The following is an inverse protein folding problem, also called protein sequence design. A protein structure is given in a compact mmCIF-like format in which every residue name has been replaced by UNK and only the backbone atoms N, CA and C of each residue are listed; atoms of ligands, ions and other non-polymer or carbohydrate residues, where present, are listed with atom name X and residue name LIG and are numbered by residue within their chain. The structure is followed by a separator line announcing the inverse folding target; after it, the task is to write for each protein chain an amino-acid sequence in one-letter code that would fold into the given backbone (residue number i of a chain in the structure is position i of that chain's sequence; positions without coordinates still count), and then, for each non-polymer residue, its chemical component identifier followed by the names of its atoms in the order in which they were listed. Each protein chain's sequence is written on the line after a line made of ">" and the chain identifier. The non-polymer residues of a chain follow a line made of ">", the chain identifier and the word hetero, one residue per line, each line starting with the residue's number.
data_IF_838974712239
#
_entry.id   IF_838974712239
#
_cell.length_a   1.000
_cell.length_b   1.000
_cell.length_c   1.000
_cell.angle_alpha   90.00
_cell.angle_beta   90.00
_cell.angle_gamma   90.00
#
_symmetry.space_group_name_H-M   'P 1'
#
loop_
_entity.id
_entity.type
_entity.pdbx_description
1 polymer ?
#
# COMPACT_ATOMS: atom_id res chain seq x y z
N UNK A 1 48.62 -9.11 -42.03
CA UNK A 1 48.76 -8.23 -41.06
C UNK A 1 47.33 -7.69 -41.31
N UNK A 2 46.80 -8.06 -39.74
CA UNK A 2 45.02 -7.95 -39.27
C UNK A 2 45.23 -6.61 -37.75
N UNK A 3 44.43 -5.45 -38.50
CA UNK A 3 44.48 -4.37 -36.80
C UNK A 3 43.17 -4.75 -36.64
N UNK A 4 42.96 -5.60 -35.33
CA UNK A 4 42.22 -5.61 -34.67
C UNK A 4 41.39 -4.36 -34.15
N UNK A 5 40.21 -3.57 -34.28
CA UNK A 5 39.47 -2.27 -33.70
C UNK A 5 38.97 -3.02 -32.51
N UNK A 6 39.72 -2.17 -31.54
CA UNK A 6 38.71 -2.76 -29.93
C UNK A 6 37.67 -1.57 -30.31
N UNK A 7 36.29 -1.73 -30.38
CA UNK A 7 35.52 -0.77 -30.11
C UNK A 7 35.28 -0.50 -28.61
N UNK A 8 35.74 0.52 -27.75
CA UNK A 8 35.57 0.96 -26.26
C UNK A 8 33.88 1.20 -26.17
N UNK A 9 33.10 0.65 -26.04
CA UNK A 9 31.25 0.90 -25.73
C UNK A 9 31.54 1.37 -24.30
N UNK A 10 31.82 2.60 -24.09
CA UNK A 10 31.12 3.64 -22.62
C UNK A 10 30.36 3.34 -22.34
N UNK A 11 29.31 2.70 -21.63
CA UNK A 11 28.13 2.58 -20.72
C UNK A 11 28.08 3.79 -19.60
N UNK A 12 27.74 5.20 -20.00
CA UNK A 12 27.64 6.17 -19.38
C UNK A 12 26.19 5.45 -18.42
N UNK A 13 26.04 4.45 -17.63
CA UNK A 13 25.18 4.70 -16.63
C UNK A 13 24.76 6.08 -15.70
N UNK A 14 24.15 6.80 -16.55
CA UNK A 14 23.79 8.08 -15.76
C UNK A 14 23.12 7.27 -14.31
N UNK A 15 23.93 6.77 -13.04
CA UNK A 15 23.31 7.05 -11.86
C UNK A 15 22.76 8.34 -11.68
N UNK A 16 21.09 8.49 -11.44
CA UNK A 16 20.18 8.93 -10.75
C UNK A 16 20.96 8.87 -8.92
N UNK A 17 21.28 9.78 -9.11
CA UNK A 17 21.88 10.88 -7.17
C UNK A 17 20.38 10.47 -6.34
N UNK A 18 20.61 9.43 -5.71
CA UNK A 18 19.76 9.18 -4.94
C UNK A 18 19.43 10.39 -4.29
N UNK A 19 18.20 10.88 -3.54
CA UNK A 19 18.27 12.35 -2.90
C UNK A 19 19.18 12.17 -1.82
N UNK A 20 20.00 13.24 -1.43
CA UNK A 20 20.82 13.16 -0.49
C UNK A 20 20.32 13.34 1.02
N UNK A 21 19.55 11.96 1.70
CA UNK A 21 19.32 11.66 3.08
C UNK A 21 19.96 12.93 4.16
N UNK A 22 20.68 13.55 3.71
CA UNK A 22 21.83 14.14 4.68
C UNK A 22 20.81 14.84 5.69
N UNK A 23 20.00 15.63 4.89
CA UNK A 23 18.72 17.12 5.57
C UNK A 23 17.80 16.58 6.41
N UNK A 24 17.48 15.28 5.89
CA UNK A 24 16.51 14.24 6.90
C UNK A 24 16.76 13.99 8.26
N UNK A 25 16.16 14.68 8.87
CA UNK A 25 16.65 14.85 11.02
C UNK A 25 16.91 13.24 11.19
N UNK A 26 18.08 12.37 10.57
CA UNK A 26 18.18 10.88 11.16
C UNK A 26 18.94 11.36 12.56
N UNK A 27 19.26 12.68 13.06
CA UNK A 27 20.37 13.05 14.34
C UNK A 27 19.37 11.91 15.39
N UNK A 28 18.34 12.00 15.86
CA UNK A 28 17.97 11.67 17.59
C UNK A 28 17.37 10.24 17.01
N UNK A 29 18.17 9.68 17.42
CA UNK A 29 17.81 7.95 17.75
C UNK A 29 17.84 8.16 19.04
N UNK A 30 18.28 8.51 19.80
CA UNK A 30 18.06 8.35 21.58
C UNK A 30 16.84 8.41 21.95
N UNK A 31 15.84 9.32 21.67
CA UNK A 31 14.41 9.23 21.46
C UNK A 31 13.60 8.35 20.79
N UNK A 32 14.29 7.70 20.01
CA UNK A 32 12.95 6.66 19.35
C UNK A 32 12.54 5.49 19.89
N UNK A 33 11.60 5.14 20.34
CA UNK A 33 10.96 4.16 20.81
C UNK A 33 10.58 2.50 20.20
N UNK A 34 9.98 3.35 19.40
CA UNK A 34 8.96 2.35 18.50
C UNK A 34 8.93 2.82 17.16
N UNK A 35 8.53 1.81 16.35
CA UNK A 35 8.54 2.15 14.54
C UNK A 35 7.80 0.79 14.35
N UNK A 36 6.46 1.40 13.34
CA UNK A 36 5.27 0.48 12.78
C UNK A 36 5.94 1.02 11.00
N UNK A 37 6.08 0.00 10.75
CA UNK A 37 5.52 0.08 9.20
C UNK A 37 4.84 -0.68 8.49
N UNK A 38 3.86 0.12 7.46
CA UNK A 38 3.53 -0.63 6.50
C UNK A 38 3.48 -0.29 5.19
N UNK A 39 3.27 -0.97 4.35
CA UNK A 39 3.19 -1.08 2.98
C UNK A 39 2.87 -1.71 1.60
N UNK A 40 3.02 -1.37 1.03
CA UNK A 40 2.09 -2.26 -0.51
C UNK A 40 3.25 -2.61 -0.68
N UNK A 41 2.47 -3.92 -1.68
CA UNK A 41 3.53 -5.41 -1.95
C UNK A 41 4.12 -4.39 -3.61
N UNK A 42 5.12 -4.99 -3.73
CA UNK A 42 5.59 -4.85 -4.50
C UNK A 42 5.08 -4.66 -6.60
N UNK A 43 5.59 -4.44 -7.68
CA UNK A 43 5.44 -4.83 -8.95
C UNK A 43 4.70 -6.53 -8.91
N UNK A 44 3.94 -6.54 -9.77
CA UNK A 44 3.15 -7.68 -9.73
C UNK A 44 2.76 -8.06 -11.18
N UNK A 45 1.91 -8.90 -12.12
CA UNK A 45 1.50 -9.42 -12.96
C UNK A 45 -0.10 -8.51 -12.76
N UNK A 46 -1.13 -8.00 -13.93
CA UNK A 46 -2.10 -7.50 -13.67
C UNK A 46 -3.21 -8.28 -12.55
N UNK A 47 -3.93 -7.98 -12.33
CA UNK A 47 -5.20 -8.93 -11.43
C UNK A 47 -5.92 -9.40 -12.74
N UNK A 48 -6.01 -8.94 -13.74
CA UNK A 48 -6.95 -8.75 -14.47
C UNK A 48 -6.59 -8.49 -16.01
N UNK A 49 -7.03 -8.76 -17.23
CA UNK A 49 -6.52 -7.88 -18.45
C UNK A 49 -7.83 -7.91 -19.10
N UNK A 50 -7.61 -6.67 -19.39
CA UNK A 50 -8.67 -5.81 -20.30
C UNK A 50 -9.05 -7.06 -21.34
N UNK A 51 -10.10 -6.95 -22.30
CA UNK A 51 -10.28 -7.73 -23.76
C UNK A 51 -9.15 -7.49 -24.60
N UNK A 52 -8.81 -6.47 -25.37
CA UNK A 52 -8.01 -6.31 -26.20
C UNK A 52 -6.69 -6.53 -25.70
N UNK A 53 -6.27 -6.26 -24.56
CA UNK A 53 -5.26 -6.30 -23.97
C UNK A 53 -4.25 -7.28 -25.13
N UNK A 54 -2.68 -6.67 -25.57
CA UNK A 54 -1.96 -7.54 -26.22
C UNK A 54 -0.36 -8.45 -25.46
N UNK A 55 -1.07 -8.12 -24.21
CA UNK A 55 0.11 -8.73 -23.28
C UNK A 55 -0.76 -9.82 -22.29
N UNK A 56 -2.09 -10.13 -22.60
CA UNK A 56 -2.70 -11.38 -21.65
C UNK A 56 -2.30 -13.01 -21.77
N UNK A 57 -0.85 -12.91 -22.92
CA UNK A 57 0.02 -14.57 -22.72
C UNK A 57 0.92 -13.91 -22.14
N UNK A 58 0.04 -15.12 -20.13
CA UNK A 58 1.13 -14.50 -19.36
C UNK A 58 2.47 -15.52 -19.34
N UNK A 59 2.52 -16.64 -20.33
CA UNK A 59 4.04 -17.39 -20.44
C UNK A 59 4.70 -16.57 -21.36
N UNK A 60 4.50 -15.99 -22.40
CA UNK A 60 5.31 -15.12 -23.03
C UNK A 60 5.59 -13.19 -22.58
N UNK A 61 4.42 -13.13 -22.15
CA UNK A 61 5.22 -11.52 -21.61
C UNK A 61 5.60 -11.45 -20.21
N UNK A 62 4.91 -12.37 -19.23
CA UNK A 62 4.82 -12.52 -17.34
C UNK A 62 6.12 -13.76 -17.10
N UNK A 63 6.90 -14.56 -17.46
CA UNK A 63 7.49 -15.31 -17.61
C UNK A 63 6.60 -16.43 -16.98
N UNK A 64 5.89 -17.31 -17.15
CA UNK A 64 5.02 -17.96 -16.73
C UNK A 64 3.82 -17.96 -15.23
N UNK A 65 4.13 -16.22 -15.15
CA UNK A 65 3.33 -16.34 -13.24
C UNK A 65 1.89 -16.07 -13.65
N UNK A 66 1.12 -16.48 -12.96
CA UNK A 66 -0.57 -16.11 -12.66
C UNK A 66 -0.41 -14.75 -12.57
N UNK A 67 -2.32 -14.45 -12.80
CA UNK A 67 -2.60 -12.79 -12.66
C UNK A 67 -1.91 -12.66 -10.97
N UNK A 68 -1.69 -11.10 -10.63
CA UNK A 68 -1.74 -10.57 -9.69
C UNK A 68 -0.44 -11.11 -8.71
N UNK A 69 0.59 -12.34 -9.50
CA UNK A 69 1.95 -12.87 -8.71
C UNK A 69 2.88 -11.75 -8.67
N UNK A 70 3.71 -11.77 -7.89
CA UNK A 70 5.09 -10.49 -7.62
C UNK A 70 5.57 -10.67 -8.78
N UNK A 71 6.36 -9.97 -9.44
CA UNK A 71 7.36 -10.31 -10.49
C UNK A 71 8.93 -10.05 -9.59
N UNK A 72 10.06 -10.09 -10.45
CA UNK A 72 11.25 -10.00 -10.51
C UNK A 72 11.51 -8.00 -9.75
N UNK A 73 10.95 -7.40 -10.39
CA UNK A 73 10.98 -5.94 -10.46
C UNK A 73 10.23 -5.46 -8.94
N UNK A 74 9.46 -6.37 -8.82
CA UNK A 74 8.73 -5.86 -7.23
C UNK A 74 9.65 -6.81 -5.94
N UNK A 75 9.85 -7.99 -6.26
CA UNK A 75 11.29 -8.38 -5.67
C UNK A 75 12.39 -7.45 -5.05
N UNK A 76 12.68 -6.89 -6.43
CA UNK A 76 13.88 -6.10 -6.24
C UNK A 76 13.67 -4.53 -5.51
N UNK A 77 11.97 -4.20 -6.12
CA UNK A 77 11.66 -2.80 -5.09
C UNK A 77 11.69 -3.16 -3.21
N UNK A 78 11.34 -4.67 -3.70
CA UNK A 78 11.36 -4.95 -1.80
C UNK A 78 12.42 -5.15 -1.17
N UNK A 79 13.88 -6.03 -1.62
CA UNK A 79 14.78 -5.64 -1.09
C UNK A 79 15.39 -4.31 -0.82
N UNK A 80 15.21 -3.78 -1.60
CA UNK A 80 15.09 -1.90 -1.88
C UNK A 80 14.61 -1.12 -0.41
N UNK A 81 13.46 -1.36 -0.52
CA UNK A 81 12.59 -0.80 0.56
C UNK A 81 13.93 -1.66 1.86
N UNK A 82 13.60 -2.81 1.56
CA UNK A 82 14.14 -3.28 2.86
C UNK A 82 15.77 -2.39 3.59
N UNK A 83 15.88 -2.37 2.35
CA UNK A 83 17.80 -1.72 2.39
C UNK A 83 17.72 0.06 3.17
N UNK A 84 16.62 0.53 2.44
CA UNK A 84 15.88 1.81 2.81
C UNK A 84 15.85 2.13 4.75
N UNK A 85 15.25 0.78 4.95
CA UNK A 85 14.24 0.97 6.20
C UNK A 85 15.84 0.43 7.14
N UNK A 86 16.54 -0.51 6.57
CA UNK A 86 17.89 -0.62 7.03
C UNK A 86 18.86 0.66 7.32
N UNK A 87 18.80 1.20 6.17
CA UNK A 87 19.77 2.75 6.53
C UNK A 87 19.09 4.04 7.55
N UNK A 88 17.73 3.81 7.31
CA UNK A 88 17.15 4.52 8.45
C UNK A 88 17.10 4.50 9.71
N UNK A 89 16.99 3.06 10.22
CA UNK A 89 17.00 2.75 11.62
C UNK A 89 18.03 1.94 12.04
N UNK A 90 19.32 1.71 11.51
CA UNK A 90 20.30 1.38 11.85
C UNK A 90 20.83 1.34 12.78
N UNK A 91 20.87 2.57 13.15
CA UNK A 91 21.71 3.23 14.55
C UNK A 91 20.83 2.81 15.97
N UNK A 92 19.60 2.53 15.44
CA UNK A 92 18.46 2.53 16.61
C UNK A 92 18.16 0.82 16.67
N UNK A 93 17.48 0.24 15.44
CA UNK A 93 17.56 -1.40 15.20
C UNK A 93 18.64 -2.34 15.42
N UNK A 94 18.82 -3.01 16.10
CA UNK A 94 19.78 -4.22 16.26
C UNK A 94 20.12 -4.52 14.83
N UNK A 95 21.16 -5.22 14.54
CA UNK A 95 21.84 -5.62 12.99
C UNK A 95 21.47 -7.15 12.73
N UNK A 96 21.45 -7.94 14.46
CA UNK A 96 20.83 -9.18 13.93
C UNK A 96 19.17 -9.22 14.20
N UNK A 97 18.22 -9.85 13.22
CA UNK A 97 17.17 -10.38 13.64
C UNK A 97 16.93 -11.35 15.32
N UNK A 98 16.38 -10.52 15.86
CA UNK A 98 15.39 -11.37 17.21
C UNK A 98 14.17 -10.81 17.09
N UNK A 99 13.41 -12.00 17.32
CA UNK A 99 12.01 -11.97 17.75
C UNK A 99 11.53 -11.25 18.73
N UNK A 100 12.49 -10.80 19.80
CA UNK A 100 11.95 -9.45 20.86
C UNK A 100 12.45 -8.40 20.90
N UNK A 101 13.23 -8.38 19.25
CA UNK A 101 13.15 -7.22 18.80
C UNK A 101 12.45 -6.14 17.43
N UNK A 102 11.52 -7.71 17.00
CA UNK A 102 11.22 -7.38 15.41
C UNK A 102 10.15 -8.04 15.74
N UNK A 103 8.59 -7.65 14.69
CA UNK A 103 7.45 -8.52 14.38
C UNK A 103 6.93 -8.23 13.28
N UNK A 104 6.82 -9.30 12.13
CA UNK A 104 5.63 -8.94 10.99
C UNK A 104 4.51 -9.69 11.03
N UNK A 105 4.21 -8.83 10.33
CA UNK A 105 2.29 -9.76 9.72
C UNK A 105 2.28 -9.45 8.22
N UNK A 106 1.57 -9.86 7.66
CA UNK A 106 1.11 -9.62 6.14
C UNK A 106 -0.35 -10.27 5.72
N UNK A 107 -0.92 -9.54 5.10
CA UNK A 107 -2.16 -10.08 4.83
C UNK A 107 -2.04 -11.18 3.84
N UNK A 108 -3.20 -12.46 3.73
CA UNK A 108 -2.93 -14.00 3.34
C UNK A 108 -3.52 -13.24 1.74
N UNK A 109 -2.40 -13.19 1.35
CA UNK A 109 -2.22 -13.38 -0.32
C UNK A 109 -0.31 -13.00 -0.95
N UNK A 110 -0.23 -14.27 -1.90
CA UNK A 110 0.90 -14.56 -2.25
C UNK A 110 2.08 -13.21 -1.87
N UNK A 111 1.22 -12.45 -3.10
CA UNK A 111 2.38 -11.50 -3.54
C UNK A 111 2.98 -10.57 -1.66
N UNK A 112 2.07 -10.57 -1.23
CA UNK A 112 2.54 -9.47 0.13
C UNK A 112 3.41 -10.53 1.00
N UNK A 113 3.16 -11.64 0.87
CA UNK A 113 3.78 -12.84 1.78
C UNK A 113 5.02 -12.47 0.86
N UNK A 114 5.62 -12.78 -0.52
CA UNK A 114 6.51 -12.70 -0.93
C UNK A 114 7.25 -11.22 -0.81
N UNK A 115 6.27 -10.09 -0.95
CA UNK A 115 7.04 -9.05 -0.76
C UNK A 115 7.47 -8.85 0.92
N UNK A 116 6.84 -9.04 1.74
CA UNK A 116 7.33 -9.29 3.15
C UNK A 116 8.48 -9.73 3.62
N UNK A 117 8.75 -11.27 2.88
CA UNK A 117 10.38 -12.18 3.10
C UNK A 117 11.04 -11.13 2.25
N UNK A 118 10.98 -10.66 1.00
CA UNK A 118 12.23 -10.05 0.32
C UNK A 118 12.48 -8.47 1.09
N UNK A 119 11.28 -7.93 2.15
CA UNK A 119 11.88 -6.63 2.70
C UNK A 119 12.68 -7.10 3.80
N UNK A 120 12.20 -8.46 4.24
CA UNK A 120 12.83 -9.21 5.25
C UNK A 120 14.53 -9.52 4.82
N UNK A 121 14.65 -9.52 3.74
CA UNK A 121 15.83 -9.87 3.52
C UNK A 121 17.15 -9.01 3.08
N UNK A 122 16.21 -7.34 2.76
CA UNK A 122 17.19 -6.26 2.61
C UNK A 122 17.02 -5.50 4.05
N UNK A 123 16.25 -6.10 4.83
CA UNK A 123 16.32 -5.34 6.20
C UNK A 123 17.25 -6.20 7.15
N UNK A 124 17.11 -7.13 7.16
CA UNK A 124 17.73 -8.25 8.03
C UNK A 124 18.64 -9.13 7.51
N UNK A 125 19.71 -9.01 6.53
CA UNK A 125 20.82 -10.12 5.91
C UNK A 125 21.39 -10.87 7.11
N UNK A 126 21.94 -12.14 6.70
CA UNK A 126 22.21 -12.78 7.89
C UNK A 126 23.99 -12.75 8.04
N UNK A 127 24.06 -12.17 9.18
CA UNK A 127 25.77 -12.15 9.36
C UNK A 127 25.95 -13.19 10.83
N UNK A 128 27.22 -13.43 10.17
CA UNK A 128 28.31 -13.93 11.29
C UNK A 128 27.35 -15.31 11.82
N UNK A 129 27.15 -15.84 13.14
CA UNK A 129 26.65 -16.83 13.89
C UNK A 129 25.39 -17.54 13.31
N UNK A 130 24.28 -15.93 12.41
CA UNK A 130 23.13 -16.28 11.87
C UNK A 130 23.23 -16.91 10.57
N UNK A 131 24.91 -17.04 9.90
CA UNK A 131 25.17 -17.50 8.43
C UNK A 131 24.72 -19.41 8.53
N UNK A 132 23.88 -19.47 8.00
CA UNK A 132 23.46 -21.00 8.20
C UNK A 132 23.65 -21.94 7.15
N UNK A 133 24.29 -21.18 6.09
CA UNK A 133 25.00 -21.56 4.86
C UNK A 133 26.25 -20.93 4.33
N UNK A 134 26.56 -21.71 3.61
CA UNK A 134 28.04 -21.01 2.75
C UNK A 134 27.33 -20.10 1.24
N UNK A 135 28.06 -18.68 1.40
CA UNK A 135 27.80 -17.74 0.15
C UNK A 135 26.12 -17.40 0.23
N UNK A 136 25.49 -17.90 1.02
CA UNK A 136 24.00 -17.11 1.37
C UNK A 136 23.65 -16.43 2.80
N UNK A 137 23.29 -15.14 2.38
CA UNK A 137 22.85 -14.41 3.38
C UNK A 137 21.74 -13.81 4.11
N UNK A 138 20.69 -14.72 3.24
CA UNK A 138 19.47 -14.40 3.31
C UNK A 138 18.99 -15.92 4.45
N UNK A 139 18.18 -15.20 5.31
CA UNK A 139 17.67 -16.11 6.53
C UNK A 139 16.39 -16.27 6.68
N UNK A 140 15.31 -17.29 7.28
CA UNK A 140 13.75 -17.10 7.47
C UNK A 140 13.72 -16.25 8.46
N UNK A 141 12.96 -15.66 8.51
CA UNK A 141 12.62 -14.64 9.40
C UNK A 141 10.68 -14.81 9.21
N UNK A 142 10.17 -15.39 10.82
CA UNK A 142 8.84 -15.51 10.47
C UNK A 142 7.76 -14.05 10.01
N UNK A 143 7.23 -14.36 8.99
CA UNK A 143 6.15 -13.61 8.68
C UNK A 143 4.87 -13.86 8.72
N UNK A 144 3.92 -13.51 9.92
CA UNK A 144 2.97 -14.07 10.27
C UNK A 144 1.36 -13.94 9.29
N UNK A 145 0.77 -14.26 9.14
CA UNK A 145 -0.71 -14.17 8.64
C UNK A 145 -1.50 -13.22 9.64
N UNK A 146 -1.98 -12.00 9.15
CA UNK A 146 -2.61 -11.48 10.12
C UNK A 146 -4.37 -11.56 10.42
N UNK A 147 -4.29 -11.25 11.25
CA UNK A 147 -5.56 -10.97 11.38
C UNK A 147 -6.47 -10.66 10.40
N UNK A 148 -7.27 -10.93 9.29
CA UNK A 148 -8.63 -10.61 8.55
C UNK A 148 -9.61 -9.25 8.98
N UNK A 149 -9.50 -9.02 10.32
CA UNK A 149 -10.44 -8.24 10.79
C UNK A 149 -9.68 -7.67 11.37
N UNK A 150 -8.42 -7.04 11.50
CA UNK A 150 -7.25 -5.94 11.54
C UNK A 150 -7.29 -5.21 10.35
N UNK A 151 -7.27 -5.69 9.26
CA UNK A 151 -6.70 -5.08 7.62
C UNK A 151 -6.99 -6.34 6.47
N UNK A 152 -7.39 -5.78 6.04
CA UNK A 152 -7.79 -6.75 4.16
C UNK A 152 -7.64 -5.52 3.22
N UNK A 153 -7.20 -6.29 1.78
CA UNK A 153 -7.78 -5.85 0.50
C UNK A 153 -8.55 -4.96 0.62
N UNK A 154 -10.00 -5.33 1.32
CA UNK A 154 -11.43 -4.49 1.03
C UNK A 154 -11.56 -4.81 2.05
N UNK A 155 -12.36 -4.39 3.16
CA UNK A 155 -13.22 -4.76 3.98
C UNK A 155 -14.59 -5.89 4.03
N UNK A 156 -14.40 -7.02 4.57
CA UNK A 156 -15.59 -7.65 4.37
C UNK A 156 -16.84 -7.16 5.80
N UNK A 157 -17.52 -5.75 5.20
CA UNK A 157 -17.77 -5.40 6.57
C UNK A 157 -19.30 -4.83 5.59
N UNK A 158 -20.65 -5.15 5.76
CA UNK A 158 -21.94 -4.60 5.46
C UNK A 158 -22.00 -3.16 5.18
N UNK A 159 -22.16 -2.71 6.55
CA UNK A 159 -21.99 -0.84 6.97
C UNK A 159 -21.29 0.06 5.64
N UNK A 160 -19.42 -0.94 6.06
CA UNK A 160 -18.44 -0.32 4.69
C UNK A 160 -18.89 -0.37 3.67
N UNK A 161 -19.82 -1.46 3.14
CA UNK A 161 -20.07 -1.23 1.51
C UNK A 161 -21.00 -0.61 1.52
N UNK A 162 -22.01 -0.23 2.69
CA UNK A 162 -23.45 0.66 2.52
C UNK A 162 -22.71 1.70 2.06
N UNK A 163 -21.89 2.15 3.04
CA UNK A 163 -21.26 3.77 2.67
C UNK A 163 -20.41 3.85 2.03
N UNK A 164 -19.53 3.09 1.34
CA UNK A 164 -18.65 2.87 -0.07
C UNK A 164 -19.88 3.26 -1.39
N UNK A 165 -21.07 2.94 -0.97
CA UNK A 165 -22.79 2.63 -2.20
C UNK A 165 -22.75 4.20 -2.27
N UNK A 166 -23.22 4.72 -0.80
CA UNK A 166 -23.74 6.16 -0.48
C UNK A 166 -22.80 6.91 -1.13
N UNK A 167 -21.29 7.07 -1.18
CA UNK A 167 -20.41 7.92 -1.79
C UNK A 167 -20.34 7.77 -3.31
N UNK A 168 -20.05 6.56 -3.80
CA UNK A 168 -20.06 6.92 -5.08
C UNK A 168 -21.45 6.95 -5.97
N UNK A 169 -22.75 7.35 -5.26
CA UNK A 169 -23.88 7.66 -5.65
C UNK A 169 -24.19 9.16 -5.19
N UNK A 170 -23.15 10.09 -4.50
CA UNK A 170 -23.39 11.13 -4.11
C UNK A 170 -23.20 12.08 -5.19
N UNK A 171 -23.59 13.49 -5.54
CA UNK A 171 -22.88 14.41 -6.25
C UNK A 171 -22.02 14.86 -6.52
N UNK A 172 -21.05 14.07 -5.33
CA UNK A 172 -19.43 14.73 -6.14
C UNK A 172 -18.80 13.49 -6.97
N UNK A 173 -19.42 12.62 -6.64
CA UNK A 173 -18.78 10.99 -7.62
C UNK A 173 -19.90 11.49 -9.42
N UNK A 174 -21.08 12.03 -9.19
CA UNK A 174 -21.64 11.96 -10.18
C UNK A 174 -21.47 12.58 -10.75
N UNK A 175 -19.91 13.89 -10.36
CA UNK A 175 -19.52 15.18 -10.70
C UNK A 175 -18.43 14.78 -11.75
N UNK A 176 -17.51 14.25 -11.04
CA UNK A 176 -16.53 13.32 -11.61
C UNK A 176 -16.61 12.40 -12.69
N UNK A 177 -17.74 11.40 -12.42
CA UNK A 177 -17.95 10.89 -13.37
C UNK A 177 -18.06 11.45 -15.07
N UNK A 178 -19.13 12.95 -14.52
CA UNK A 178 -19.21 13.46 -16.10
C UNK A 178 -17.96 14.63 -16.52
N UNK A 179 -16.81 14.84 -15.50
CA UNK A 179 -15.53 15.69 -15.93
C UNK A 179 -14.73 14.40 -16.71
N UNK A 180 -15.07 12.91 -16.27
CA UNK A 180 -14.23 11.97 -16.70
C UNK A 180 -15.01 11.12 -17.77
N UNK A 181 -16.36 11.29 -18.05
CA UNK A 181 -16.94 10.35 -19.40
C UNK A 181 -16.53 10.69 -20.35
N UNK A 182 -15.58 11.49 -21.25
CA UNK A 182 -14.46 11.85 -22.27
C UNK A 182 -13.37 10.40 -21.90
N UNK A 183 -13.18 10.09 -20.94
CA UNK A 183 -12.43 9.25 -20.18
C UNK A 183 -12.72 7.73 -20.89
N UNK A 184 -14.19 7.72 -20.28
CA UNK A 184 -14.64 6.16 -20.10
C UNK A 184 -15.10 6.25 -21.68
N UNK A 185 -15.19 7.06 -22.60
CA UNK A 185 -15.63 6.40 -23.79
C UNK A 185 -14.21 6.42 -24.59
N UNK A 186 -13.80 7.05 -24.53
CA UNK A 186 -11.94 6.45 -24.56
C UNK A 186 -11.77 5.11 -24.90
N UNK A 187 -11.89 4.81 -23.32
CA UNK A 187 -11.01 3.42 -23.00
C UNK A 187 -12.06 2.49 -23.56
N UNK A 188 -13.61 2.75 -23.29
CA UNK A 188 -14.35 2.08 -24.02
C UNK A 188 -14.17 1.88 -25.44
N UNK A 189 -13.58 2.73 -26.25
CA UNK A 189 -13.50 2.49 -27.58
C UNK A 189 -12.40 2.21 -27.71
N UNK A 190 -11.08 1.38 -26.92
CA UNK A 190 -10.21 0.70 -27.51
C UNK A 190 -9.99 -0.68 -26.32
N UNK A 191 -10.33 -0.63 -25.54
CA UNK A 191 -10.49 -1.71 -24.52
C UNK A 191 -11.16 -2.76 -24.76
N UNK A 192 -12.14 -2.67 -25.30
CA UNK A 192 -13.20 -3.80 -25.84
C UNK A 192 -14.22 -4.01 -24.72
N UNK A 193 -14.02 -3.07 -23.56
CA UNK A 193 -15.07 -3.25 -22.76
C UNK A 193 -16.32 -1.77 -22.89
N UNK A 194 -16.71 -2.52 -22.00
CA UNK A 194 -17.96 -0.99 -21.75
C UNK A 194 -17.54 -0.22 -20.61
N UNK A 195 -16.86 0.42 -20.22
CA UNK A 195 -16.33 1.48 -19.32
C UNK A 195 -17.25 2.89 -19.26
N UNK A 196 -17.71 2.60 -17.98
CA UNK A 196 -18.59 3.58 -17.47
C UNK A 196 -18.69 4.35 -15.84
N UNK A 197 -17.58 3.53 -15.55
CA UNK A 197 -17.64 3.45 -13.63
C UNK A 197 -15.72 3.62 -13.74
N UNK A 198 -15.57 4.24 -12.17
CA UNK A 198 -14.40 4.20 -11.62
C UNK A 198 -13.36 2.83 -11.65
N UNK A 199 -14.50 1.78 -11.62
CA UNK A 199 -13.72 0.49 -10.89
C UNK A 199 -13.68 0.14 -12.59
N UNK A 200 -14.13 -0.01 -13.14
CA UNK A 200 -14.30 -0.76 -14.51
C UNK A 200 -12.96 0.14 -15.03
N UNK A 201 -12.50 1.33 -14.94
CA UNK A 201 -11.61 2.07 -15.46
C UNK A 201 -10.10 1.87 -14.54
N UNK A 202 -10.37 0.91 -13.79
CA UNK A 202 -9.20 0.63 -12.84
C UNK A 202 -8.70 -0.83 -13.24
N UNK A 203 -9.28 -1.38 -13.60
CA UNK A 203 -9.00 -2.62 -14.77
C UNK A 203 -8.03 -1.99 -15.65
N UNK A 204 -8.16 -1.46 -16.51
CA UNK A 204 -7.46 -0.87 -17.51
C UNK A 204 -5.94 -0.42 -17.09
N UNK A 205 -6.26 0.44 -16.16
CA UNK A 205 -5.15 1.68 -15.48
C UNK A 205 -3.96 0.63 -14.64
N UNK A 206 -4.66 -0.55 -14.35
CA UNK A 206 -3.58 -1.66 -13.85
C UNK A 206 -2.97 -2.65 -14.74
N UNK A 207 -3.97 -3.06 -15.81
CA UNK A 207 -2.55 -2.90 -16.96
C UNK A 207 -1.50 -2.21 -17.19
N UNK A 208 -2.05 -1.23 -17.44
CA UNK A 208 -1.10 0.40 -17.78
C UNK A 208 0.22 0.28 -16.97
N UNK A 209 -0.73 0.27 -15.62
CA UNK A 209 0.64 0.39 -14.63
C UNK A 209 1.79 -0.76 -14.53
N UNK A 210 1.01 -2.05 -14.69
CA UNK A 210 2.13 -3.07 -14.64
C UNK A 210 2.61 -3.36 -15.78
N UNK A 211 2.52 -2.77 -16.77
CA UNK A 211 3.31 -2.92 -18.41
C UNK A 211 4.15 -2.01 -18.22
N UNK A 212 3.71 -0.58 -18.02
CA UNK A 212 4.98 0.26 -17.89
C UNK A 212 6.22 -0.01 -16.92
N UNK A 213 5.87 -0.49 -15.72
CA UNK A 213 6.60 -0.79 -15.10
C UNK A 213 7.32 -1.83 -15.66
N UNK A 214 6.79 -3.08 -15.78
CA UNK A 214 7.86 -3.87 -16.59
C UNK A 214 8.48 -3.59 -17.88
N UNK A 215 8.00 -2.46 -18.19
CA UNK A 215 9.42 -1.69 -19.43
C UNK A 215 8.71 -2.61 -20.89
N UNK A 216 6.93 -2.76 -20.59
CA UNK A 216 5.81 -3.22 -22.18
C UNK A 216 5.77 -2.13 -22.65
N UNK A 217 6.12 -1.83 -24.23
CA UNK A 217 4.99 -0.51 -24.75
C UNK A 217 3.98 -0.84 -24.73
N UNK A 218 2.88 0.20 -23.92
CA UNK A 218 1.56 0.45 -24.07
C UNK A 218 1.38 0.61 -25.33
N UNK A 219 0.00 0.09 -25.84
CA UNK A 219 -0.82 0.37 -27.17
C UNK A 219 -0.32 1.76 -27.37
N UNK A 220 -0.67 2.36 -28.80
CA UNK A 220 -0.60 4.02 -29.48
C UNK A 220 -1.60 4.49 -28.53
N UNK A 221 -2.98 4.01 -28.35
CA UNK A 221 -3.53 4.84 -27.69
C UNK A 221 -3.65 5.10 -26.48
N UNK A 222 -2.80 4.60 -25.30
CA UNK A 222 -2.82 4.75 -23.92
C UNK A 222 -2.20 5.83 -23.88
N UNK A 223 -1.14 6.65 -25.14
CA UNK A 223 -0.58 7.96 -24.84
C UNK A 223 -1.76 8.92 -24.81
N UNK A 224 -2.08 9.05 -25.37
CA UNK A 224 -3.69 10.14 -25.03
C UNK A 224 -4.16 10.11 -23.42
N UNK A 225 -4.01 9.41 -22.71
CA UNK A 225 -4.78 9.47 -21.18
C UNK A 225 -4.28 8.73 -20.28
N UNK A 226 -3.29 7.78 -20.62
CA UNK A 226 -1.94 7.77 -19.31
C UNK A 226 -0.29 8.33 -19.84
N UNK A 227 0.59 8.61 -18.86
CA UNK A 227 -0.39 8.55 -17.35
C UNK A 227 -1.21 9.64 -17.30
N UNK A 228 -1.69 10.90 -17.72
CA UNK A 228 -2.80 11.18 -17.12
C UNK A 228 -3.85 11.61 -18.64
N UNK A 229 -4.74 11.74 -18.31
CA UNK A 229 -5.43 12.00 -16.89
C UNK A 229 -6.35 10.71 -15.87
N UNK A 230 -5.47 9.45 -16.48
CA UNK A 230 -6.20 8.01 -15.89
C UNK A 230 -5.66 8.21 -14.55
N UNK A 231 -4.39 8.46 -14.35
CA UNK A 231 -3.97 8.21 -12.85
C UNK A 231 -4.47 9.07 -11.63
N UNK A 232 -4.79 10.38 -12.67
CA UNK A 232 -6.06 11.24 -11.31
C UNK A 232 -6.94 10.54 -11.20
N UNK A 233 -7.87 10.22 -12.41
CA UNK A 233 -8.95 9.38 -12.07
C UNK A 233 -8.81 8.47 -11.05
N UNK A 234 -8.12 7.65 -11.06
CA UNK A 234 -7.58 6.52 -10.40
C UNK A 234 -7.54 7.15 -9.16
N UNK A 235 -6.69 7.94 -8.89
CA UNK A 235 -6.62 8.95 -7.08
C UNK A 235 -8.40 8.98 -6.92
N UNK A 236 -9.17 9.69 -7.57
CA UNK A 236 -10.65 9.57 -7.12
C UNK A 236 -11.16 7.76 -6.63
N UNK A 237 -10.07 6.90 -7.64
CA UNK A 237 -10.85 5.40 -7.09
C UNK A 237 -10.11 5.09 -5.78
N UNK A 238 -9.37 5.30 -5.33
CA UNK A 238 -8.45 4.89 -4.16
C UNK A 238 -9.11 6.06 -3.23
N UNK A 239 -9.99 7.38 -3.21
CA UNK A 239 -10.40 8.47 -2.66
C UNK A 239 -11.86 7.80 -1.80
N UNK A 240 -12.81 7.30 -2.73
CA UNK A 240 -14.00 6.60 -2.97
C UNK A 240 -14.05 5.33 -1.95
N UNK A 241 -12.84 4.57 -1.65
CA UNK A 241 -13.03 3.76 -0.65
C UNK A 241 -12.50 4.58 1.00
N UNK A 242 -12.66 5.35 0.85
CA UNK A 242 -12.19 6.27 2.64
C UNK A 242 -12.35 7.38 2.32
N UNK A 243 -12.99 7.73 1.84
CA UNK A 243 -14.10 9.68 1.90
C UNK A 243 -14.46 9.72 3.08
N UNK A 244 -15.30 9.62 4.08
CA UNK A 244 -15.91 9.10 4.93
C UNK A 244 -15.10 9.07 6.06
N UNK A 245 -15.54 9.73 7.19
CA UNK A 245 -15.14 9.13 8.78
C UNK A 245 -15.66 7.71 9.05
N UNK A 246 -16.68 7.39 8.48
CA UNK A 246 -17.54 5.89 8.89
C UNK A 246 -16.25 4.95 7.68
N UNK A 247 -16.50 5.05 6.55
CA UNK A 247 -15.40 4.33 5.91
C UNK A 247 -13.87 3.98 6.04
N UNK A 248 -13.42 5.46 6.90
CA UNK A 248 -11.83 5.14 7.57
C UNK A 248 -11.87 4.52 8.77
N UNK A 249 -13.22 4.71 9.81
CA UNK A 249 -13.70 3.24 10.62
C UNK A 249 -13.47 2.35 10.41
N UNK A 250 -13.73 1.80 9.26
CA UNK A 250 -13.98 0.21 9.44
C UNK A 250 -13.23 -0.09 8.45
N UNK A 251 -12.35 0.29 7.43
CA UNK A 251 -11.16 0.15 7.01
C UNK A 251 -9.91 0.23 7.83
N UNK A 252 -9.42 1.05 8.13
CA UNK A 252 -8.15 1.79 8.94
C UNK A 252 -8.54 1.51 10.20
N UNK A 253 -9.57 1.74 11.14
CA UNK A 253 -9.44 1.68 12.24
C UNK A 253 -9.18 0.36 13.35
N UNK A 254 -9.05 -0.63 12.60
CA UNK A 254 -8.99 -1.83 13.60
C UNK A 254 -7.20 -1.61 13.49
N UNK A 255 -6.16 -1.71 12.75
CA UNK A 255 -5.33 -1.08 11.73
C UNK A 255 -4.52 -0.10 13.23
N UNK A 256 -5.04 0.82 13.15
CA UNK A 256 -4.81 2.22 13.83
C UNK A 256 -4.98 1.99 15.32
N UNK A 257 -5.82 1.53 15.87
CA UNK A 257 -6.01 0.92 17.21
C UNK A 257 -5.10 -0.12 17.58
N UNK A 258 -4.67 -0.83 16.43
CA UNK A 258 -3.43 -1.65 16.95
C UNK A 258 -2.16 -1.57 16.79
N UNK A 259 -2.16 -0.16 16.21
CA UNK A 259 -0.56 0.51 16.21
C UNK A 259 -0.88 1.24 17.39
N UNK A 260 -2.00 2.07 18.00
CA UNK A 260 -1.87 3.21 19.09
C UNK A 260 -1.40 1.92 20.54
N UNK A 261 -2.12 0.58 20.27
CA UNK A 261 -2.25 -0.42 21.50
C UNK A 261 -0.70 -0.58 21.85
N UNK A 262 -0.26 -1.22 20.61
CA UNK A 262 1.32 -1.34 20.44
C UNK A 262 2.16 -0.33 21.41
N UNK A 263 1.79 1.13 21.15
CA UNK A 263 2.76 2.22 21.61
C UNK A 263 2.65 2.36 22.58
N UNK A 264 1.36 2.00 23.91
CA UNK A 264 1.01 1.81 25.04
C UNK A 264 1.67 0.61 25.67
N UNK A 265 1.75 -0.79 24.91
CA UNK A 265 2.54 -1.63 25.49
C UNK A 265 3.76 -1.49 25.25
N UNK A 266 4.16 -0.71 24.69
CA UNK A 266 5.99 -0.53 24.73
C UNK A 266 5.73 0.70 25.73
N UNK A 267 5.60 1.73 25.86
CA UNK A 267 5.65 2.58 27.23
C UNK A 267 5.47 1.76 28.09
N UNK A 268 4.74 1.04 28.39
CA UNK A 268 4.21 0.13 29.80
C UNK A 268 5.56 -1.01 30.05
N UNK A 269 6.05 -1.26 28.82
CA UNK A 269 6.73 -2.09 29.06
C UNK A 269 6.42 -4.17 28.89
N UNK A 270 5.08 -3.78 28.52
CA UNK A 270 4.41 -5.22 28.40
C UNK A 270 5.09 -6.44 26.72
N UNK A 271 5.43 -5.41 25.66
CA UNK A 271 6.00 -6.09 24.90
C UNK A 271 7.36 -5.22 24.73
N UNK A 272 8.39 -6.17 24.21
CA UNK A 272 10.07 -5.96 24.16
C UNK A 272 10.33 -5.31 22.28
N UNK A 273 9.21 -6.07 21.65
CA UNK A 273 9.62 -5.73 20.29
C UNK A 273 9.78 -4.33 20.13
N UNK A 274 10.77 -3.84 19.38
CA UNK A 274 10.85 -1.83 18.72
C UNK A 274 10.19 -2.04 17.69
N UNK A 275 9.94 -2.92 16.52
CA UNK A 275 9.60 -2.58 15.45
C UNK A 275 8.82 -3.80 15.15
N UNK A 276 7.62 -3.07 14.21
CA UNK A 276 6.31 -4.04 13.76
C UNK A 276 6.42 -3.64 12.14
N UNK A 277 6.28 -4.58 11.52
CA UNK A 277 5.76 -4.15 10.24
C UNK A 277 4.51 -5.21 9.56
N UNK A 278 3.78 -4.49 8.55
CA UNK A 278 2.90 -4.85 8.05
C UNK A 278 2.81 -4.54 6.19
N UNK A 279 3.29 -6.14 5.63
CA UNK A 279 2.89 -6.06 4.69
C UNK A 279 1.65 -6.09 3.95
N UNK A 280 1.10 -5.09 3.21
CA UNK A 280 -0.45 -4.96 2.73
C UNK A 280 -0.22 -4.54 0.97
N UNK A 281 -1.24 -3.13 0.60
CA UNK A 281 -1.76 -3.02 -0.12
C UNK A 281 -2.17 -1.65 -0.60
N UNK A 282 -2.09 -1.22 -1.50
CA UNK A 282 -2.39 0.37 -2.02
C UNK A 282 -3.29 0.86 -1.61
N UNK A 283 -4.58 0.00 -1.37
CA UNK A 283 -5.65 0.55 -0.85
C UNK A 283 -5.43 0.49 1.02
N UNK A 284 -5.10 -0.13 1.30
CA UNK A 284 -4.58 -0.01 2.86
C UNK A 284 -3.71 1.28 3.13
N UNK A 285 -2.81 1.46 2.45
CA UNK A 285 -1.94 2.94 2.17
C UNK A 285 -2.85 3.95 2.34
N UNK A 286 -3.46 4.02 1.21
CA UNK A 286 -4.74 4.61 0.90
C UNK A 286 -5.95 5.80 1.86
N UNK A 287 -5.98 3.88 2.61
CA UNK A 287 -7.17 4.37 3.59
C UNK A 287 -6.49 4.84 4.69
N UNK A 288 -5.35 4.44 5.21
CA UNK A 288 -4.36 5.35 6.01
C UNK A 288 -4.31 6.29 6.13
N UNK A 289 -3.73 6.75 4.68
CA UNK A 289 -3.44 8.25 5.01
C UNK A 289 -4.82 9.03 4.80
N UNK A 290 -5.95 8.70 4.07
CA UNK A 290 -7.33 9.09 4.44
C UNK A 290 -7.68 9.55 5.86
N UNK A 291 -7.42 8.46 6.76
CA UNK A 291 -7.60 8.49 8.18
C UNK A 291 -6.52 9.31 8.74
N UNK A 292 -5.63 9.57 8.56
CA UNK A 292 -4.28 11.01 8.71
C UNK A 292 -4.80 12.15 8.12
N UNK A 293 -5.86 12.30 7.48
CA UNK A 293 -6.20 13.51 6.60
C UNK A 293 -4.90 14.20 5.76
N UNK A 294 -4.15 13.37 5.45
CA UNK A 294 -2.49 12.92 4.75
C UNK A 294 -2.96 12.84 2.86
N UNK A 295 -4.07 12.44 2.19
CA UNK A 295 -4.56 12.23 1.19
C UNK A 295 -5.23 12.86 -0.08
N UNK A 296 -5.02 14.14 0.05
CA UNK A 296 -5.45 14.99 -0.82
C UNK A 296 -4.14 16.17 -1.21
N UNK A 297 -3.68 16.11 -2.88
CA UNK A 297 -4.78 15.27 -3.04
C UNK A 297 -4.81 13.87 -3.48
N UNK A 298 -5.86 13.65 -3.91
CA UNK A 298 -5.98 11.99 -3.83
C UNK A 298 -4.84 11.46 -5.04
N UNK A 299 -4.25 10.28 -4.93
CA UNK A 299 -2.79 9.46 -5.94
C UNK A 299 -2.94 7.97 -6.10
N UNK A 300 -3.28 7.42 -7.01
CA UNK A 300 -2.91 5.32 -6.97
C UNK A 300 -1.50 5.44 -6.25
N UNK A 301 -1.46 4.64 -4.95
CA UNK A 301 -0.05 4.55 -4.42
C UNK A 301 0.95 4.04 -5.13
N UNK A 302 2.03 4.17 -4.69
CA UNK A 302 3.08 3.31 -5.80
C UNK A 302 3.68 2.32 -5.23
N UNK A 303 4.03 0.74 -6.27
CA UNK A 303 4.61 -0.18 -5.73
C UNK A 303 5.53 0.17 -4.71
N UNK A 304 5.45 -0.89 -3.62
CA UNK A 304 6.16 -0.64 -2.34
C UNK A 304 6.45 0.71 -1.50
N UNK A 305 5.43 1.64 -1.96
CA UNK A 305 5.26 2.53 -0.91
C UNK A 305 4.96 2.22 0.32
N UNK A 306 4.97 3.10 1.05
CA UNK A 306 5.39 3.02 2.59
C UNK A 306 5.05 4.11 3.61
N UNK A 307 4.00 3.82 4.69
CA UNK A 307 3.86 4.70 5.43
C UNK A 307 4.56 4.21 7.32
N UNK A 308 5.29 5.19 7.76
CA UNK A 308 6.30 4.85 9.14
C UNK A 308 5.55 5.68 10.14
N UNK A 309 5.39 4.74 11.05
CA UNK A 309 4.44 5.47 12.87
C UNK A 309 5.98 5.28 13.58
N UNK A 310 6.49 6.52 13.95
CA UNK A 310 7.38 6.41 14.87
C UNK A 310 7.12 7.12 16.34
N UNK A 311 7.35 6.08 17.26
CA UNK A 311 6.94 6.76 18.64
C UNK A 311 8.16 7.33 19.53
N UNK A 312 8.14 8.51 20.01
CA UNK A 312 9.29 9.21 20.53
C UNK A 312 9.27 9.79 21.56
N UNK A 313 10.14 9.46 22.32
CA UNK A 313 10.33 10.17 23.77
C UNK A 313 10.87 11.22 24.09
N UNK A 314 10.46 12.39 24.36
CA UNK A 314 11.18 13.76 24.71
C UNK A 314 11.12 13.96 26.26
N UNK A 315 11.92 13.29 27.36
CA UNK A 315 12.02 13.71 28.66
C UNK A 315 10.55 13.19 29.42
N UNK A 316 10.40 12.49 29.01
CA UNK A 316 9.07 11.27 29.44
C UNK A 316 7.47 11.86 28.72
N UNK A 317 7.76 12.76 27.62
CA UNK A 317 6.52 13.03 27.22
C UNK A 317 6.72 12.40 25.78
N UNK A 318 5.32 11.52 25.73
CA UNK A 318 5.65 10.33 23.93
C UNK A 318 4.81 11.66 22.78
N UNK A 319 5.56 11.11 21.61
CA UNK A 319 5.18 11.75 20.33
C UNK A 319 4.98 11.01 19.59
N UNK A 320 3.98 11.17 18.23
CA UNK A 320 4.11 10.35 17.39
C UNK A 320 4.36 10.95 15.76
N UNK A 321 5.65 10.69 15.15
CA UNK A 321 5.62 11.07 13.77
C UNK A 321 5.34 10.14 12.61
N UNK A 322 4.63 10.75 11.68
CA UNK A 322 4.36 9.72 10.71
C UNK A 322 4.98 10.36 9.11
N UNK A 323 5.33 9.24 8.58
CA UNK A 323 6.59 9.28 7.51
C UNK A 323 5.41 8.71 6.21
N UNK A 324 5.47 9.15 5.50
CA UNK A 324 4.94 8.66 3.78
C UNK A 324 6.03 8.43 2.39
N UNK A 325 6.56 7.64 2.32
CA UNK A 325 7.45 7.68 1.36
C UNK A 325 6.61 6.63 0.42
N UNK A 326 6.66 7.61 -1.05
CA UNK A 326 5.87 7.06 -2.14
C UNK A 326 6.86 7.42 -3.44
N UNK A 327 7.10 6.02 -4.07
CA UNK A 327 8.45 5.82 -4.85
C UNK A 327 9.91 7.10 -4.51
N UNK A 328 10.48 7.57 -5.29
CA UNK A 328 11.29 8.50 -4.74
C UNK A 328 11.22 9.39 -3.49
N UNK A 329 9.94 9.31 -3.48
CA UNK A 329 9.88 10.75 -2.34
C UNK A 329 9.31 10.36 -0.72
N UNK A 330 10.04 10.90 0.08
CA UNK A 330 9.89 10.67 1.75
C UNK A 330 9.67 11.88 1.93
N UNK A 331 8.16 11.92 2.61
CA UNK A 331 7.60 13.46 3.01
C UNK A 331 6.93 13.10 4.84
N UNK A 332 7.35 13.68 5.46
CA UNK A 332 6.95 13.83 6.90
C UNK A 332 5.12 14.35 6.95
N UNK A 333 4.29 14.10 7.54
CA UNK A 333 3.04 14.15 7.30
C UNK A 333 2.67 14.41 8.84
N UNK A 334 0.92 15.56 8.87
CA UNK A 334 0.40 15.83 10.02
C UNK A 334 -0.49 14.65 9.84
N UNK A 335 -1.13 14.32 11.27
CA UNK A 335 -2.06 13.74 11.91
C UNK A 335 -3.46 14.58 12.07
N UNK A 336 -4.57 14.49 10.75
CA UNK A 336 -5.36 15.48 10.66
C UNK A 336 -4.90 17.17 11.30
N UNK A 337 -4.32 17.35 10.76
CA UNK A 337 -3.75 18.67 11.23
C UNK A 337 -3.11 18.99 12.17
N UNK A 338 -2.99 17.57 13.10
CA UNK A 338 -1.68 18.33 14.26
C UNK A 338 0.11 18.72 13.96
N UNK A 339 0.30 18.96 14.60
CA UNK A 339 1.88 19.32 14.74
C UNK A 339 2.42 17.87 14.47
N UNK A 340 3.36 18.06 13.36
CA UNK A 340 4.18 17.16 12.57
C UNK A 340 5.14 15.52 13.67
N UNK A 341 4.86 16.50 14.65
CA UNK A 341 5.45 15.82 16.17
C UNK A 341 4.26 15.70 17.08
N UNK A 342 3.45 14.90 16.65
CA UNK A 342 2.28 15.11 17.20
C UNK A 342 2.36 13.90 19.25
N UNK A 343 1.51 15.08 20.10
CA UNK A 343 1.55 14.63 20.99
C UNK A 343 0.27 12.97 21.03
N UNK A 344 0.99 11.80 22.03
CA UNK A 344 0.59 10.82 21.86
C UNK A 344 -0.78 10.57 22.22
N UNK A 345 -1.39 11.50 23.07
CA UNK A 345 -2.75 11.77 23.58
C UNK A 345 -3.41 12.32 22.53
N UNK A 346 -2.82 13.86 21.96
CA UNK A 346 -3.69 14.67 21.11
C UNK A 346 -3.99 13.24 19.50
N UNK A 347 -2.78 12.87 19.45
CA UNK A 347 -3.51 10.93 18.04
C UNK A 347 -4.59 10.55 18.60
N UNK A 348 -4.69 9.73 19.56
CA UNK A 348 -6.03 9.34 20.45
C UNK A 348 -7.24 9.94 20.45
N UNK A 349 -7.32 11.78 20.35
CA UNK A 349 -8.28 12.37 20.43
C UNK A 349 -8.68 12.74 18.68
N UNK A 350 -7.73 12.66 18.03
CA UNK A 350 -7.69 13.52 16.94
C UNK A 350 -8.68 11.95 15.51
N UNK A 351 -8.06 10.84 16.42
CA UNK A 351 -8.23 9.52 15.93
C UNK A 351 -9.60 9.03 16.59
N UNK A 352 -10.45 9.58 17.52
CA UNK A 352 -11.29 8.50 18.48
C UNK A 352 -12.53 8.27 17.40
N UNK A 353 -13.05 9.13 16.77
CA UNK A 353 -14.16 8.48 15.99
C UNK A 353 -13.87 7.63 14.98
N UNK A 354 -12.64 7.25 14.47
CA UNK A 354 -11.86 6.38 13.73
C UNK A 354 -11.42 4.88 14.17
N UNK A 355 -10.65 5.11 15.26
CA UNK A 355 -10.10 3.84 15.82
C UNK A 355 -11.25 3.31 16.80
N UNK A 356 -11.18 1.73 16.47
CA UNK A 356 -12.19 1.08 17.22
C UNK A 356 -11.03 -0.51 17.12
N UNK A 357 -12.11 -1.43 18.22
CA UNK A 357 -11.58 -2.47 18.60
C UNK A 357 -12.23 -3.68 17.14
N UNK A 358 -11.70 -4.87 17.21
CA UNK A 358 -11.98 -6.05 16.25
C UNK A 358 -13.81 -6.25 16.82
N UNK A 359 -14.20 -6.49 18.34
CA UNK A 359 -15.16 -6.92 18.68
C UNK A 359 -16.49 -5.75 18.05
N UNK A 360 -15.78 -4.42 18.50
CA UNK A 360 -17.10 -2.94 18.13
C UNK A 360 -17.09 -3.21 16.61
N UNK A 361 -15.74 -3.26 15.47
CA UNK A 361 -15.80 -3.24 14.85
C UNK A 361 -17.30 -4.71 13.89
N UNK A 362 -16.56 -5.74 14.30
CA UNK A 362 -17.76 -6.90 14.09
C UNK A 362 -18.87 -6.46 14.06
N UNK A 363 -19.65 -6.23 15.27
CA UNK A 363 -20.44 -5.83 15.81
C UNK A 363 -21.78 -4.38 14.95
N UNK A 364 -20.83 -3.55 14.29
CA UNK A 364 -21.13 -2.66 13.63
C UNK A 364 -21.23 -3.15 12.22
N UNK A 365 -20.04 -3.70 11.86
CA UNK A 365 -20.34 -5.14 10.44
C UNK A 365 -21.78 -5.24 9.98
N UNK A 366 -22.11 -5.90 11.29
CA UNK A 366 -23.44 -6.67 10.96
C UNK A 366 -24.64 -5.99 11.28
N UNK A 367 -24.78 -4.45 11.74
CA UNK A 367 -25.39 -3.87 12.17
C UNK A 367 -26.73 -3.79 10.81
N UNK A 368 -27.84 -3.81 11.09
CA UNK A 368 -29.21 -3.76 9.75
C UNK A 368 -28.51 -2.20 9.09
N UNK A 369 -28.27 -2.33 7.95
CA UNK A 369 -27.97 -1.54 6.72
C UNK A 369 -29.35 -1.01 5.65
N UNK A 370 -29.80 0.45 6.36
CA UNK A 370 -30.65 1.10 5.91
C UNK A 370 -30.44 2.21 4.91
N UNK A 371 -30.62 2.62 3.30
CA UNK A 371 -30.04 3.21 2.19
C UNK A 371 -30.52 4.50 2.37
N UNK A 372 -29.99 5.58 1.88
CA UNK A 372 -30.13 7.18 2.29
C UNK A 372 -31.52 7.51 0.65
N UNK A 373 -30.90 6.61 -0.84
CA UNK A 373 -31.25 6.48 -1.65
C UNK A 373 -31.46 5.38 -2.29
N UNK A 374 -32.35 5.04 -3.68
CA UNK A 374 -32.89 4.16 -4.17
C UNK A 374 -31.22 4.38 -5.03
N UNK A 375 -30.86 5.17 -5.24
CA UNK A 375 -29.32 4.72 -6.40
C UNK A 375 -28.26 4.30 -5.17
N UNK A 376 -28.09 4.50 -3.79
CA UNK A 376 -27.36 3.49 -3.17
C UNK A 376 -27.42 2.81 -2.51
N UNK A 377 -28.44 2.18 -2.91
CA UNK A 377 -28.97 0.74 -2.76
C UNK A 377 -29.12 -0.07 -3.87
N UNK A 378 -29.06 0.39 -5.57
CA UNK A 378 -29.03 0.03 -6.86
C UNK A 378 -27.48 -0.42 -6.54
N UNK A 379 -26.85 0.72 -6.47
CA UNK A 379 -24.60 0.63 -6.60
C UNK A 379 -24.57 -0.62 -5.24
N UNK A 380 -24.66 0.12 -4.18
CA UNK A 380 -24.85 -1.56 -3.06
C UNK A 380 -25.20 -2.94 -3.43
N UNK A 381 -26.20 -3.32 -4.51
CA UNK A 381 -26.55 -4.38 -4.91
C UNK A 381 -25.75 -4.66 -5.87
N UNK A 382 -24.91 -3.88 -6.82
CA UNK A 382 -24.05 -4.00 -7.84
C UNK A 382 -22.84 -4.13 -7.08
N UNK A 383 -22.53 -3.55 -6.31
CA UNK A 383 -20.96 -4.03 -5.60
C UNK A 383 -21.13 -5.22 -4.82
N UNK A 384 -22.23 -6.15 -4.79
CA UNK A 384 -22.47 -7.46 -3.90
C UNK A 384 -22.28 -8.10 -4.69
N UNK A 385 -22.85 -7.97 -5.46
CA UNK A 385 -22.65 -9.42 -6.64
C UNK A 385 -21.50 -9.20 -7.51
N UNK A 386 -20.20 -8.23 -7.73
CA UNK A 386 -19.42 -8.01 -8.10
C UNK A 386 -18.52 -8.66 -7.35
N UNK A 387 -18.17 -8.39 -5.71
CA UNK A 387 -17.74 -9.08 -4.73
C UNK A 387 -18.13 -10.07 -4.69
N UNK A 388 -19.15 -11.05 -5.14
CA UNK A 388 -19.52 -12.94 -5.03
C UNK A 388 -19.07 -13.09 -6.41
N UNK A 389 -18.91 -12.33 -7.47
CA UNK A 389 -17.77 -12.98 -8.62
C UNK A 389 -16.46 -12.95 -7.99
N UNK A 390 -15.55 -11.74 -7.87
CA UNK A 390 -14.87 -12.33 -7.50
C UNK A 390 -14.52 -12.76 -6.25
N UNK A 391 -15.20 -13.08 -4.96
CA UNK A 391 -14.81 -14.38 -4.41
C UNK A 391 -14.49 -15.94 -5.07
N UNK A 392 -15.80 -16.39 -6.27
CA UNK A 392 -15.90 -17.38 -7.02
C UNK A 392 -14.63 -17.68 -7.89
N UNK A 393 -13.84 -15.93 -8.24
CA UNK A 393 -12.52 -15.94 -9.26
C UNK A 393 -11.56 -16.78 -8.41
N UNK A 394 -11.84 -16.52 -6.88
CA UNK A 394 -10.34 -16.89 -5.91
C UNK A 394 -10.59 -18.38 -5.06
N UNK A 395 -12.06 -19.05 -5.96
CA UNK A 395 -11.82 -20.26 -4.90
C UNK A 395 -11.72 -21.26 -6.17
N UNK A 396 -11.61 -21.04 -7.30
CA UNK A 396 -11.03 -22.24 -8.47
C UNK A 396 -9.46 -21.70 -9.07
#
# INVERSE_FOLDING_TARGET
>A
MFRQVQLLVLLFATALAAPDLTELDLTSTNELVAVVQLFRHGHRTPTDFYENDQYSDLSKYWSGLDLGQLTNIGKQQHYELGQFTRKRYGKWLPQKYDKNDFYAQTTDVDRTHMSGQINLYGLYPAKKDQLWRLFTDWQPIPLHPGDSNIWEIFPNCAAYMKEYAEVLASDLYATIDKEYADVYSYLSQYSGENITTLSEANSVFDCFKSESTAGLRLPWWASKIYPEPLTQLMGYFFHAMSYTTKQQRYYSGTLLNSILNYFDDKINGSVSQQFKMYSGHDTNIAAVLSALDAFNPPYPPEYASSVYFELRNYSGHYFVNVWSKNGSNLKKISIRGCALDCPLDEVRQRLNEIVLDVATRTEECNAKTTFKTVAAENMYNKLIKIGEIERLKRTF
#
